data_IF_532838461133
#
_entry.id   IF_532838461133
#
_cell.length_a   1.000
_cell.length_b   1.000
_cell.length_c   1.000
_cell.angle_alpha   90.00
_cell.angle_beta   90.00
_cell.angle_gamma   90.00
#
_symmetry.space_group_name_H-M   'P 1'
#
loop_
_entity.id
_entity.type
_entity.pdbx_description
1 polymer ?
#
# COMPACT_ATOMS: atom_id res chain seq x y z
N UNK A 1 29.69 1.24 -16.48
CA UNK A 1 29.33 -0.01 -15.89
C UNK A 1 27.94 -0.49 -15.19
N UNK A 2 27.63 0.80 -14.21
CA UNK A 2 26.12 0.44 -13.34
C UNK A 2 25.29 0.92 -14.54
N UNK A 3 25.03 1.53 -15.55
CA UNK A 3 23.63 1.68 -16.03
C UNK A 3 23.48 0.34 -16.70
N UNK A 4 24.58 -0.10 -17.37
CA UNK A 4 24.77 -1.48 -17.67
C UNK A 4 23.58 -2.37 -17.12
N UNK A 5 24.16 -2.61 -15.87
CA UNK A 5 23.90 -3.50 -14.58
C UNK A 5 22.43 -3.22 -14.25
N UNK A 6 22.10 -1.78 -14.11
CA UNK A 6 20.40 -1.56 -14.16
C UNK A 6 19.68 -2.18 -14.85
N UNK A 7 20.19 -2.27 -16.30
CA UNK A 7 19.29 -3.27 -17.81
C UNK A 7 19.10 -4.56 -17.24
N UNK A 8 19.76 -5.14 -16.14
CA UNK A 8 19.52 -6.87 -16.25
C UNK A 8 18.58 -6.81 -15.00
N UNK A 9 18.51 -5.90 -13.95
CA UNK A 9 16.89 -6.11 -13.22
C UNK A 9 15.68 -6.52 -13.91
N UNK A 10 14.96 -7.48 -13.51
CA UNK A 10 13.42 -7.66 -13.82
C UNK A 10 12.84 -6.47 -14.08
N UNK A 11 12.12 -6.65 -14.80
CA UNK A 11 11.21 -5.87 -15.02
C UNK A 11 9.88 -5.71 -14.19
N UNK A 12 9.16 -4.76 -14.45
CA UNK A 12 7.79 -4.77 -13.24
C UNK A 12 6.24 -5.18 -14.33
N UNK A 13 6.29 -6.41 -13.51
CA UNK A 13 5.08 -7.27 -14.10
C UNK A 13 3.60 -6.77 -14.08
N UNK A 14 2.62 -6.98 -14.98
CA UNK A 14 1.20 -7.07 -14.44
C UNK A 14 0.79 -8.83 -14.20
N UNK A 15 0.09 -8.88 -13.23
CA UNK A 15 -0.36 -10.15 -13.28
C UNK A 15 -1.85 -10.52 -13.73
N UNK A 16 -2.38 -12.17 -14.01
CA UNK A 16 -3.32 -12.51 -14.39
C UNK A 16 -4.97 -11.53 -13.89
N UNK A 17 -4.81 -11.09 -12.78
CA UNK A 17 -6.05 -10.02 -11.86
C UNK A 17 -5.64 -8.74 -12.07
N UNK A 18 -4.62 -8.45 -13.28
CA UNK A 18 -4.76 -7.15 -13.61
C UNK A 18 -3.78 -5.99 -12.10
N UNK A 19 -3.06 -7.03 -11.18
CA UNK A 19 -2.36 -6.71 -10.23
C UNK A 19 -0.89 -6.51 -10.28
N UNK A 20 -0.30 -5.44 -9.74
CA UNK A 20 1.49 -5.37 -9.94
C UNK A 20 2.04 -6.48 -9.26
N UNK A 21 2.91 -7.45 -9.52
CA UNK A 21 3.03 -8.75 -9.20
C UNK A 21 4.15 -8.22 -7.94
N UNK A 22 3.86 -8.81 -6.98
CA UNK A 22 4.70 -9.12 -6.06
C UNK A 22 6.02 -10.01 -6.39
N UNK A 23 6.13 -11.33 -6.67
CA UNK A 23 7.32 -12.04 -7.24
C UNK A 23 7.31 -11.91 -8.48
N UNK A 24 8.27 -12.69 -8.97
CA UNK A 24 8.63 -12.86 -10.33
C UNK A 24 7.65 -14.07 -11.20
N UNK A 25 7.15 -15.01 -10.55
CA UNK A 25 5.83 -15.54 -10.70
C UNK A 25 4.54 -15.03 -9.94
N UNK A 26 3.86 -15.40 -11.05
CA UNK A 26 2.31 -14.54 -11.33
C UNK A 26 1.55 -15.50 -9.68
N UNK A 27 2.05 -15.19 -8.58
CA UNK A 27 1.32 -15.84 -7.31
C UNK A 27 0.50 -15.37 -6.60
N UNK A 28 0.32 -13.60 -6.71
CA UNK A 28 -0.81 -13.00 -5.91
C UNK A 28 -1.94 -13.62 -6.04
N UNK A 29 -2.50 -13.58 -4.72
CA UNK A 29 -4.12 -13.72 -4.42
C UNK A 29 -4.87 -12.81 -4.00
N UNK A 30 -5.82 -12.13 -4.55
CA UNK A 30 -6.59 -11.25 -4.81
C UNK A 30 -7.32 -11.04 -3.57
N UNK A 31 -7.11 -11.88 -2.27
CA UNK A 31 -7.75 -12.16 -0.95
C UNK A 31 -6.92 -11.96 0.13
N UNK A 32 -5.96 -12.26 0.09
CA UNK A 32 -4.78 -11.84 0.67
C UNK A 32 -4.81 -10.65 0.92
N UNK A 33 -5.02 -10.16 2.47
CA UNK A 33 -5.29 -8.85 3.43
C UNK A 33 -4.00 -8.32 3.55
N UNK A 34 -2.84 -9.03 3.64
CA UNK A 34 -1.90 -9.05 4.20
C UNK A 34 -1.71 -7.76 4.30
N UNK A 35 -0.73 -6.73 5.57
CA UNK A 35 -0.55 -6.13 6.53
C UNK A 35 0.38 -4.98 5.32
N UNK A 36 1.79 -5.87 5.06
CA UNK A 36 2.76 -4.92 4.29
C UNK A 36 2.26 -5.17 2.37
N UNK A 37 2.56 -3.99 1.91
CA UNK A 37 2.31 -3.71 0.30
C UNK A 37 4.00 -4.04 -0.11
N UNK A 38 4.54 -4.25 0.18
CA UNK A 38 6.31 -4.11 -0.33
C UNK A 38 6.87 -3.77 -1.34
N UNK A 39 5.61 -4.31 -2.66
CA UNK A 39 5.83 -4.63 -4.04
C UNK A 39 5.45 -2.92 -4.83
N UNK A 40 4.46 -2.43 -3.34
CA UNK A 40 4.35 -0.54 -3.93
C UNK A 40 4.89 0.14 -3.54
N UNK A 41 6.61 0.19 -3.21
CA UNK A 41 7.55 1.11 -2.68
C UNK A 41 7.99 1.49 -4.20
N UNK A 42 7.67 1.10 -5.41
CA UNK A 42 7.69 1.89 -6.16
C UNK A 42 6.63 3.20 -6.62
N UNK A 43 5.77 2.98 -5.99
CA UNK A 43 4.64 3.87 -5.96
C UNK A 43 4.49 4.96 -4.55
N UNK A 44 5.35 4.93 -3.51
CA UNK A 44 5.54 4.99 -2.72
C UNK A 44 6.47 4.53 -1.64
N UNK A 45 7.42 5.19 -1.13
CA UNK A 45 7.99 6.57 -1.46
C UNK A 45 8.43 6.54 -2.25
N UNK A 46 8.90 5.81 -3.12
CA UNK A 46 9.78 6.19 -4.45
C UNK A 46 9.14 6.66 -5.44
N UNK A 47 9.77 7.00 -6.87
CA UNK A 47 8.73 7.52 -8.29
C UNK A 47 9.02 6.93 -9.32
N UNK A 48 8.83 5.63 -9.34
CA UNK A 48 8.96 4.62 -10.29
C UNK A 48 7.50 4.19 -11.25
N UNK A 49 6.64 4.43 -10.58
CA UNK A 49 5.30 4.38 -10.52
C UNK A 49 4.85 5.67 -11.03
N UNK A 50 4.12 6.32 -12.26
CA UNK A 50 3.76 6.91 -12.29
C UNK A 50 2.37 7.17 -13.42
N UNK A 51 1.48 8.07 -13.27
CA UNK A 51 0.11 7.87 -13.93
C UNK A 51 0.32 8.33 -16.11
N UNK A 52 1.44 9.19 -15.58
CA UNK A 52 1.98 9.69 -17.02
C UNK A 52 2.53 8.64 -17.62
N UNK A 53 3.89 8.65 -17.06
CA UNK A 53 5.21 7.43 -17.66
C UNK A 53 4.28 6.20 -17.60
N UNK A 54 4.00 5.73 -16.36
CA UNK A 54 3.82 4.04 -16.48
C UNK A 54 2.17 3.67 -16.05
N UNK A 55 1.55 3.83 -17.08
CA UNK A 55 -0.15 4.17 -16.52
C UNK A 55 -0.91 2.87 -16.40
N UNK A 56 -0.64 2.04 -17.21
CA UNK A 56 -0.61 0.55 -16.82
C UNK A 56 0.01 0.15 -15.51
N UNK A 57 0.86 0.12 -15.05
CA UNK A 57 1.60 0.00 -13.83
C UNK A 57 1.17 0.99 -12.63
N UNK A 58 0.19 1.91 -13.15
CA UNK A 58 -0.35 2.81 -12.07
C UNK A 58 -1.48 2.03 -11.18
N UNK A 59 -2.58 1.71 -12.87
CA UNK A 59 -3.74 0.93 -12.69
C UNK A 59 -3.88 -0.41 -12.09
N UNK A 60 -2.33 -0.94 -12.18
CA UNK A 60 -2.46 -2.35 -11.36
C UNK A 60 -1.41 -2.17 -10.05
N UNK A 61 -0.95 -0.90 -9.34
CA UNK A 61 -0.41 -0.53 -8.42
C UNK A 61 -1.89 -0.41 -7.49
N UNK A 62 -2.57 0.18 -8.18
CA UNK A 62 -3.92 0.72 -7.84
C UNK A 62 -4.93 -0.54 -7.56
N UNK A 63 -4.98 -2.12 -8.35
CA UNK A 63 -5.70 -3.42 -7.98
C UNK A 63 -4.64 -3.84 -6.89
N UNK A 64 -3.55 -4.04 -6.69
CA UNK A 64 -3.53 -4.32 -5.84
C UNK A 64 -3.06 -4.03 -4.08
N UNK A 65 -3.50 -2.49 -4.20
CA UNK A 65 -3.99 -1.63 -3.07
C UNK A 65 -5.32 -2.21 -2.53
N UNK A 66 -6.55 -1.95 -3.75
CA UNK A 66 -7.93 -2.55 -3.63
C UNK A 66 -7.67 -4.07 -2.96
N UNK A 67 -7.08 -4.80 -3.46
CA UNK A 67 -6.65 -6.52 -3.07
C UNK A 67 -6.49 -6.44 -1.80
N UNK A 68 -5.52 -5.34 -1.40
CA UNK A 68 -4.80 -5.72 0.72
C UNK A 68 -6.14 -4.85 1.37
N UNK A 69 -6.96 -4.37 0.69
CA UNK A 69 -7.98 -3.37 1.78
C UNK A 69 -7.56 -2.73 2.47
N UNK A 70 -8.60 -1.96 2.82
CA UNK A 70 -8.60 -0.37 3.93
C UNK A 70 -7.52 -0.83 5.22
N UNK A 71 -7.63 -1.84 5.77
CA UNK A 71 -7.27 -1.76 7.53
C UNK A 71 -5.98 -2.70 7.47
N UNK A 72 -5.17 -2.47 8.14
CA UNK A 72 -4.12 -3.37 9.31
C UNK A 72 -4.01 -2.31 10.25
N UNK A 73 -2.38 -3.04 10.40
CA UNK A 73 -1.32 -2.16 11.82
C UNK A 73 -1.17 -0.85 11.59
N UNK A 74 -1.52 0.12 12.72
CA UNK A 74 -1.38 1.65 12.42
C UNK A 74 -0.43 2.27 11.74
N UNK A 75 1.28 1.60 11.49
CA UNK A 75 2.27 2.18 10.60
C UNK A 75 1.41 1.69 9.04
N UNK A 76 1.15 0.43 8.52
CA UNK A 76 0.61 0.11 6.91
C UNK A 76 -0.64 1.35 6.94
N UNK A 77 -1.20 1.16 7.79
CA UNK A 77 -2.89 2.49 7.51
C UNK A 77 -1.87 4.02 7.15
N UNK A 78 -0.73 3.82 7.58
CA UNK A 78 -0.30 5.37 7.54
C UNK A 78 0.50 5.25 6.17
N UNK A 79 1.12 4.57 5.75
CA UNK A 79 1.45 3.74 4.29
C UNK A 79 0.31 4.27 3.26
N UNK A 80 -0.21 3.54 3.46
CA UNK A 80 -2.02 3.54 2.57
C UNK A 80 -2.37 4.84 2.52
N UNK A 81 -2.59 6.03 3.36
CA UNK A 81 -2.75 7.03 3.09
C UNK A 81 -1.98 7.66 1.92
N UNK A 82 -0.45 7.50 2.18
CA UNK A 82 0.70 8.26 0.88
C UNK A 82 0.14 7.07 0.06
N UNK A 83 -0.01 5.91 -0.10
CA UNK A 83 -0.20 5.15 -1.56
C UNK A 83 -1.77 5.76 -2.20
N UNK A 84 -2.55 5.95 -1.20
CA UNK A 84 -4.41 6.30 -2.11
C UNK A 84 -3.64 8.04 -2.31
N UNK A 85 -2.91 8.56 -1.97
CA UNK A 85 -2.09 10.07 -2.38
C UNK A 85 -2.23 10.28 -3.65
N UNK A 86 -1.07 9.05 -3.59
CA UNK A 86 0.34 8.93 -4.70
C UNK A 86 -1.19 8.11 -6.19
N UNK A 87 -1.95 7.71 -5.67
CA UNK A 87 -3.17 7.25 -6.91
C UNK A 87 -4.28 8.18 -7.42
N UNK A 88 -3.66 9.92 -6.53
CA UNK A 88 -4.96 11.00 -6.86
C UNK A 88 -6.04 10.36 -6.62
N UNK A 89 -6.09 9.68 -5.30
CA UNK A 89 -7.53 9.96 -4.67
C UNK A 89 -8.02 10.12 -3.40
N UNK A 90 -8.39 11.06 -3.57
CA UNK A 90 -8.55 12.01 -1.95
C UNK A 90 -9.26 11.90 -1.10
N UNK A 91 -10.19 11.21 -1.73
CA UNK A 91 -11.60 10.43 -0.91
C UNK A 91 -11.54 9.15 -0.35
N UNK A 92 -10.72 7.96 -1.04
CA UNK A 92 -10.03 7.22 -0.31
C UNK A 92 -8.94 7.30 0.95
N UNK A 93 -8.22 8.34 0.63
CA UNK A 93 -6.66 8.46 1.32
C UNK A 93 -7.85 8.96 2.52
N UNK A 94 -8.55 10.28 2.55
CA UNK A 94 -9.29 10.25 3.75
C UNK A 94 -10.32 9.15 4.03
N UNK A 95 -11.15 8.41 4.00
CA UNK A 95 -11.42 7.21 4.30
C UNK A 95 -10.20 5.87 5.38
N UNK A 96 -8.97 6.28 4.72
CA UNK A 96 -7.90 5.40 5.29
C UNK A 96 -7.63 6.52 6.86
N UNK A 97 -7.69 7.23 6.51
CA UNK A 97 -7.45 8.75 7.65
C UNK A 97 -8.76 8.58 8.52
N UNK A 98 -10.14 8.02 8.32
CA UNK A 98 -10.82 8.02 9.62
C UNK A 98 -10.47 6.20 9.87
N UNK A 99 -10.30 5.75 9.45
CA UNK A 99 -9.90 4.13 9.90
C UNK A 99 -8.80 4.18 11.01
N UNK A 100 -7.92 5.12 10.78
CA UNK A 100 -6.64 5.66 11.94
C UNK A 100 -7.12 6.01 12.88
N UNK A 101 -8.28 7.19 12.77
CA UNK A 101 -8.69 8.02 13.90
C UNK A 101 -9.65 7.35 14.77
N UNK A 102 -9.47 5.92 15.12
CA UNK A 102 -10.30 5.04 15.61
C UNK A 102 -10.08 4.95 17.38
N UNK A 103 -10.61 4.89 18.14
CA UNK A 103 -10.48 5.09 19.76
C UNK A 103 -9.58 3.30 19.92
N UNK A 104 -8.28 3.50 20.60
CA UNK A 104 -7.55 2.02 20.90
C UNK A 104 -7.80 2.24 22.53
N UNK A 105 -8.53 0.91 23.06
CA UNK A 105 -8.82 0.84 24.28
C UNK A 105 -9.18 -1.19 24.31
N UNK A 106 -9.75 -1.39 25.55
CA UNK A 106 -9.84 -2.68 25.93
C UNK A 106 -10.88 -3.44 25.16
N UNK A 107 -12.39 -2.36 24.83
CA UNK A 107 -13.59 -2.61 23.70
C UNK A 107 -13.49 -2.57 22.51
N UNK A 108 -12.45 -1.63 22.23
CA UNK A 108 -12.15 -2.02 20.67
C UNK A 108 -10.51 -1.82 20.43
N UNK A 109 -10.46 -3.51 19.91
CA UNK A 109 -8.99 -3.99 19.44
C UNK A 109 -8.45 -3.51 18.07
N UNK A 110 -9.81 -2.81 17.24
CA UNK A 110 -10.00 -2.40 15.61
C UNK A 110 -9.26 -0.96 16.00
N UNK A 111 -9.29 -0.43 17.01
CA UNK A 111 -8.91 1.05 17.53
C UNK A 111 -6.79 1.09 17.09
N UNK A 112 -6.77 2.17 16.66
CA UNK A 112 -5.58 2.75 15.91
C UNK A 112 -4.98 4.12 16.48
N UNK A 113 -5.24 5.05 17.49
CA UNK A 113 -5.22 5.57 18.01
C UNK A 113 -5.36 5.40 19.43
N UNK A 114 -4.91 5.92 20.51
CA UNK A 114 -5.50 5.92 21.84
C UNK A 114 -5.26 7.23 22.18
N UNK A 115 -6.12 6.86 23.67
CA UNK A 115 -6.69 8.56 23.99
C UNK A 115 -5.92 9.90 23.90
N UNK A 116 -4.27 9.53 24.11
CA UNK A 116 -3.26 10.53 23.71
C UNK A 116 -2.78 10.69 22.89
N UNK A 117 -3.59 10.48 21.63
CA UNK A 117 -3.16 10.34 20.02
C UNK A 117 -2.14 9.69 19.40
N UNK A 118 -1.50 8.65 20.54
CA UNK A 118 -0.32 8.02 19.52
C UNK A 118 -1.24 6.77 19.23
N UNK A 119 -0.43 6.65 18.11
CA UNK A 119 -0.75 5.25 17.23
C UNK A 119 -0.57 4.19 17.61
N UNK A 120 -1.76 3.18 17.45
CA UNK A 120 -1.49 1.68 18.31
C UNK A 120 -0.95 0.83 16.53
N UNK A 121 -0.09 0.20 17.13
CA UNK A 121 -0.01 -1.61 16.20
C UNK A 121 -0.86 -1.84 15.93
N UNK A 122 -1.36 -2.48 17.57
CA UNK A 122 -0.91 -2.03 18.95
C UNK A 122 0.23 -3.43 19.05
N UNK A 123 1.32 -2.67 20.34
CA UNK A 123 0.78 -1.54 21.11
C UNK A 123 1.29 -0.47 20.45
N UNK A 124 1.41 0.83 21.31
CA UNK A 124 2.07 1.76 20.54
C UNK A 124 3.30 1.74 19.95
N UNK A 125 3.22 2.11 18.59
CA UNK A 125 4.07 2.74 17.19
C UNK A 125 4.10 3.70 16.37
#
# INVERSE_FOLDING_TARGET
QLLAMMKKLPPMQIGKYAQLQEWLEDLDNPKDDHRHVSHLYGLYPSDQISPYTTPELFEAARNSLIYRGDMATGWSIGWKVNLWARLLDGNHAYKIINNMLTLANNDNKDGRTYPNMFTAHPPFQ
#
